data_IF_375338907363
#
_entry.id   IF_375338907363
#
_cell.length_a   1.000
_cell.length_b   1.000
_cell.length_c   1.000
_cell.angle_alpha   90.00
_cell.angle_beta   90.00
_cell.angle_gamma   90.00
#
_symmetry.space_group_name_H-M   'P 1'
#
loop_
_entity.id
_entity.type
_entity.pdbx_description
1 polymer ?
#
# COMPACT_ATOMS: atom_id res chain seq x y z
N UNK A 1 35.38 -30.91 -7.24
CA UNK A 1 34.11 -31.15 -7.91
C UNK A 1 34.44 -30.43 -9.24
N UNK A 2 34.48 -30.08 -10.43
CA UNK A 2 33.78 -29.09 -11.27
C UNK A 2 32.32 -28.83 -10.46
N UNK A 3 32.14 -27.67 -11.44
CA UNK A 3 30.27 -26.73 -11.07
C UNK A 3 29.82 -27.72 -12.01
N UNK A 4 28.62 -28.56 -11.52
CA UNK A 4 27.64 -28.87 -12.24
C UNK A 4 26.98 -28.27 -13.22
N UNK A 5 27.36 -28.94 -14.89
CA UNK A 5 27.20 -28.47 -15.95
C UNK A 5 26.01 -28.84 -16.81
N UNK A 6 25.17 -29.37 -16.61
CA UNK A 6 24.18 -30.19 -16.19
C UNK A 6 22.93 -29.03 -16.18
N UNK A 7 21.68 -29.36 -16.61
CA UNK A 7 20.38 -28.40 -16.20
C UNK A 7 19.86 -28.82 -14.83
N UNK A 8 20.54 -29.62 -13.98
CA UNK A 8 20.43 -29.54 -12.36
C UNK A 8 21.34 -28.24 -12.00
N UNK A 9 22.56 -27.93 -12.60
CA UNK A 9 22.92 -26.30 -12.36
C UNK A 9 22.48 -25.49 -12.11
N UNK A 10 21.32 -25.56 -13.24
CA UNK A 10 21.01 -23.89 -13.39
C UNK A 10 19.35 -23.77 -12.75
N UNK A 11 19.31 -24.96 -12.09
CA UNK A 11 17.97 -24.57 -11.59
C UNK A 11 17.95 -23.69 -10.14
N UNK A 12 19.03 -23.84 -9.53
CA UNK A 12 18.98 -23.02 -8.47
C UNK A 12 19.12 -21.42 -8.97
N UNK A 13 19.44 -21.25 -10.09
CA UNK A 13 19.83 -19.76 -10.74
C UNK A 13 17.95 -19.29 -10.99
N UNK A 14 17.14 -20.26 -11.15
CA UNK A 14 15.85 -20.08 -11.27
C UNK A 14 14.53 -19.51 -9.91
N UNK A 15 15.48 -19.67 -9.15
CA UNK A 15 14.91 -19.44 -7.84
C UNK A 15 14.95 -18.07 -7.33
N UNK A 16 13.96 -17.53 -7.83
CA UNK A 16 13.86 -15.46 -7.59
C UNK A 16 13.38 -15.47 -6.13
N UNK A 17 13.84 -14.53 -5.46
CA UNK A 17 13.83 -14.12 -4.05
C UNK A 17 12.66 -13.30 -4.52
N UNK A 18 12.17 -12.84 -3.24
CA UNK A 18 10.44 -12.40 -3.45
C UNK A 18 11.15 -10.82 -3.09
N UNK A 19 11.83 -10.56 -2.26
CA UNK A 19 12.84 -8.86 -2.19
C UNK A 19 13.80 -8.89 -2.39
N UNK A 20 14.53 -7.71 -3.31
CA UNK A 20 16.06 -7.54 -3.19
C UNK A 20 16.30 -6.51 -3.21
N UNK A 21 16.97 -5.70 -2.52
CA UNK A 21 17.67 -4.97 -2.30
C UNK A 21 19.46 -4.87 -2.83
N UNK A 22 19.65 -4.45 -3.94
CA UNK A 22 20.57 -4.07 -5.07
C UNK A 22 21.10 -2.76 -4.49
N UNK A 23 22.12 -2.67 -4.48
CA UNK A 23 22.60 -0.76 -3.79
C UNK A 23 24.21 -1.10 -4.57
N UNK A 24 24.32 0.13 -5.06
CA UNK A 24 25.74 0.62 -5.44
C UNK A 24 26.89 0.40 -4.65
N UNK A 25 28.36 -0.12 -4.73
CA UNK A 25 29.55 0.35 -3.98
C UNK A 25 29.83 1.39 -3.08
N UNK A 26 29.44 2.61 -3.23
CA UNK A 26 29.23 3.81 -2.42
C UNK A 26 28.13 3.70 -1.43
N UNK A 27 27.61 2.85 -1.28
CA UNK A 27 25.69 2.69 -0.19
C UNK A 27 26.78 1.53 0.72
N UNK A 28 27.67 0.55 0.60
CA UNK A 28 28.56 -0.21 1.25
C UNK A 28 28.25 0.05 2.49
N UNK A 29 28.90 1.09 3.02
CA UNK A 29 28.91 1.64 4.60
C UNK A 29 27.81 1.61 4.97
N UNK A 30 26.81 1.42 4.38
CA UNK A 30 25.37 1.66 4.80
C UNK A 30 25.15 0.43 5.77
N UNK A 31 25.36 -0.75 5.08
CA UNK A 31 25.32 -2.01 5.20
C UNK A 31 25.98 -2.57 6.58
N UNK A 32 27.20 -2.54 6.48
CA UNK A 32 28.53 -3.27 6.56
C UNK A 32 28.35 -2.77 8.54
N UNK A 33 28.28 -3.68 9.30
CA UNK A 33 28.23 -3.47 10.64
C UNK A 33 29.23 -3.71 11.13
N UNK A 34 30.36 -3.35 10.75
CA UNK A 34 32.13 -3.29 11.06
C UNK A 34 32.02 -1.36 10.99
N UNK A 35 31.17 -0.83 10.05
CA UNK A 35 30.97 0.37 9.22
C UNK A 35 30.09 1.38 9.96
N UNK A 36 29.25 0.58 11.17
CA UNK A 36 28.10 1.04 11.94
C UNK A 36 27.35 1.17 10.86
N UNK A 37 27.65 0.43 9.49
CA UNK A 37 26.11 0.35 8.81
C UNK A 37 24.66 -0.10 9.59
N UNK A 38 23.63 0.01 9.70
CA UNK A 38 22.25 -0.03 10.68
C UNK A 38 21.52 -0.90 9.65
N UNK A 39 21.44 -1.20 8.39
CA UNK A 39 20.65 -1.11 7.29
C UNK A 39 19.82 -2.91 7.95
N UNK A 40 20.57 -3.68 7.85
CA UNK A 40 20.50 -5.09 8.41
C UNK A 40 19.37 -4.98 9.71
N UNK A 41 19.78 -4.43 10.48
CA UNK A 41 18.64 -4.12 11.52
C UNK A 41 17.40 -3.40 11.54
N UNK A 42 17.58 -2.36 10.64
CA UNK A 42 16.24 -1.80 10.36
C UNK A 42 15.66 -2.36 9.34
N UNK A 43 15.54 -3.28 8.32
CA UNK A 43 15.28 -4.68 7.83
C UNK A 43 14.62 -5.21 8.55
N UNK A 44 14.98 -5.90 9.50
CA UNK A 44 14.25 -6.56 10.90
C UNK A 44 13.57 -5.79 11.85
N UNK A 45 13.79 -4.57 11.89
CA UNK A 45 12.37 -3.60 12.16
C UNK A 45 11.20 -3.71 11.61
N UNK A 46 11.13 -3.08 9.97
CA UNK A 46 10.24 -3.15 8.68
C UNK A 46 9.59 -4.67 9.12
N UNK A 47 10.37 -5.59 9.25
CA UNK A 47 9.39 -6.92 9.55
C UNK A 47 8.31 -6.60 10.67
N UNK A 48 8.57 -6.60 11.92
CA UNK A 48 7.85 -6.33 12.75
C UNK A 48 6.30 -4.92 12.88
N UNK A 49 7.19 -3.93 11.78
CA UNK A 49 6.12 -3.08 11.95
C UNK A 49 4.78 -3.62 10.56
N UNK A 50 5.59 -3.98 9.55
CA UNK A 50 3.97 -4.77 8.81
C UNK A 50 3.74 -5.62 9.37
N UNK A 51 3.97 -6.38 10.20
CA UNK A 51 3.53 -7.35 11.20
C UNK A 51 2.06 -6.82 12.47
N UNK A 52 3.00 -5.92 12.57
CA UNK A 52 1.55 -4.89 13.43
C UNK A 52 1.14 -4.25 13.14
N UNK A 53 1.38 -3.28 11.74
CA UNK A 53 0.42 -2.38 11.09
C UNK A 53 -0.46 -3.32 9.97
N UNK A 54 0.03 -4.10 9.77
CA UNK A 54 -0.60 -5.14 8.48
C UNK A 54 -1.27 -6.39 8.83
N UNK A 55 -0.69 -7.05 9.67
CA UNK A 55 -0.96 -8.35 9.70
C UNK A 55 -0.16 -9.24 8.77
N UNK A 56 0.69 -8.66 8.28
CA UNK A 56 1.72 -9.47 6.64
C UNK A 56 2.91 -9.85 7.47
N UNK A 57 3.37 -10.92 7.30
CA UNK A 57 4.65 -11.23 7.69
C UNK A 57 5.85 -11.48 5.84
N UNK A 58 6.55 -10.15 6.30
CA UNK A 58 7.26 -10.09 5.30
C UNK A 58 8.28 -11.17 5.04
N UNK A 59 8.23 -11.28 3.46
CA UNK A 59 9.26 -12.30 3.31
C UNK A 59 10.96 -11.54 3.50
N UNK A 60 12.00 -13.26 3.82
CA UNK A 60 13.52 -12.17 4.25
C UNK A 60 13.77 -11.49 2.56
N UNK A 61 14.82 -10.25 2.56
CA UNK A 61 15.00 -9.34 1.92
C UNK A 61 16.34 -10.20 1.35
N UNK A 62 16.97 -10.19 0.41
CA UNK A 62 18.38 -10.08 -0.15
C UNK A 62 18.90 -9.22 -0.10
N UNK A 63 19.99 -8.74 0.25
CA UNK A 63 20.93 -7.42 0.18
C UNK A 63 22.19 -8.12 -0.74
N UNK A 64 21.81 -7.11 -2.11
CA UNK A 64 23.70 -7.86 -2.93
C UNK A 64 23.93 -6.39 -3.39
N UNK A 65 25.40 -6.24 -2.97
CA UNK A 65 26.22 -5.09 -4.17
C UNK A 65 25.45 -5.43 -5.45
N UNK A 66 25.44 -4.18 -6.36
CA UNK A 66 25.62 -4.44 -7.68
C UNK A 66 26.59 -3.28 -8.56
N UNK A 67 27.70 -4.10 -8.95
CA UNK A 67 28.75 -2.93 -9.73
C UNK A 67 27.97 -2.35 -10.77
N UNK A 68 26.83 -2.81 -11.78
CA UNK A 68 26.46 -1.87 -12.49
C UNK A 68 25.13 -0.61 -12.30
N UNK A 69 25.44 -0.76 -11.02
CA UNK A 69 24.64 0.49 -10.40
C UNK A 69 25.58 1.83 -10.43
N UNK A 70 25.17 3.07 -10.46
CA UNK A 70 25.60 4.20 -10.02
C UNK A 70 26.35 4.03 -8.88
N UNK A 71 27.37 4.62 -8.36
CA UNK A 71 28.25 4.32 -7.05
C UNK A 71 26.87 4.19 -5.58
N UNK A 72 26.16 5.50 -5.30
CA UNK A 72 25.14 6.51 -4.62
C UNK A 72 23.32 5.62 -4.99
N UNK A 73 23.73 4.41 -6.16
CA UNK A 73 22.25 4.29 -6.31
C UNK A 73 21.66 3.19 -5.87
N UNK A 74 20.88 3.10 -5.06
CA UNK A 74 20.11 1.16 -4.79
C UNK A 74 18.87 1.50 -5.73
N UNK A 75 18.54 -0.09 -5.55
CA UNK A 75 17.09 -0.17 -6.50
C UNK A 75 16.70 -1.77 -5.96
N UNK A 76 14.97 -1.44 -5.36
CA UNK A 76 14.61 -2.67 -4.63
C UNK A 76 14.11 -3.23 -5.71
N UNK A 77 13.83 -4.63 -5.94
CA UNK A 77 12.72 -5.64 -6.72
C UNK A 77 12.22 -6.57 -6.19
N UNK A 78 10.99 -6.90 -6.76
CA UNK A 78 10.40 -8.18 -6.49
C UNK A 78 10.34 -9.08 -7.52
N UNK A 79 10.41 -10.11 -6.73
CA UNK A 79 10.56 -11.40 -7.69
C UNK A 79 11.25 -11.27 -9.50
N UNK A 80 12.62 -10.32 -9.05
CA UNK A 80 13.44 -9.95 -10.04
C UNK A 80 13.55 -8.92 -10.83
N UNK A 81 12.34 -8.16 -10.74
CA UNK A 81 11.85 -7.23 -11.62
C UNK A 81 12.04 -6.03 -10.63
N UNK A 82 12.44 -4.97 -11.11
CA UNK A 82 12.88 -3.21 -10.19
C UNK A 82 11.68 -2.33 -10.61
N UNK A 83 10.94 -2.59 -9.13
CA UNK A 83 9.84 -1.56 -9.15
C UNK A 83 10.03 -0.27 -8.15
N UNK A 84 11.22 -0.18 -8.23
CA UNK A 84 11.73 1.29 -7.26
C UNK A 84 13.17 1.31 -7.33
N UNK A 85 13.89 2.64 -7.62
CA UNK A 85 14.94 3.21 -7.23
C UNK A 85 15.41 4.55 -7.29
N UNK A 86 16.31 4.74 -6.06
CA UNK A 86 16.85 5.91 -5.83
C UNK A 86 17.99 6.28 -5.35
N UNK A 87 18.57 7.43 -5.34
CA UNK A 87 20.04 7.94 -4.70
C UNK A 87 20.15 8.07 -2.91
N UNK A 88 21.56 7.88 -2.55
CA UNK A 88 21.13 7.74 -1.11
C UNK A 88 22.79 8.57 -0.98
N UNK A 89 23.26 9.63 0.15
CA UNK A 89 24.43 9.90 0.45
C UNK A 89 24.62 9.81 1.45
N UNK A 90 25.61 8.22 1.82
CA UNK A 90 25.88 7.71 2.74
C UNK A 90 26.43 8.32 3.88
N UNK A 91 26.82 9.85 3.74
CA UNK A 91 27.75 10.83 4.75
C UNK A 91 27.30 12.11 5.06
N UNK A 92 25.82 12.11 4.52
CA UNK A 92 24.98 13.66 4.33
C UNK A 92 23.73 13.32 5.18
N UNK A 93 22.74 14.21 5.82
CA UNK A 93 21.91 13.61 6.10
C UNK A 93 20.27 14.42 5.36
N UNK A 94 19.32 13.60 5.04
CA UNK A 94 18.21 13.97 4.50
C UNK A 94 17.61 14.83 5.34
N UNK A 95 17.44 16.39 4.80
CA UNK A 95 16.96 17.42 5.11
C UNK A 95 15.33 17.56 4.21
N UNK A 96 14.26 17.17 5.14
CA UNK A 96 12.91 17.41 4.52
C UNK A 96 12.06 18.68 5.04
N UNK A 97 11.95 19.67 3.99
CA UNK A 97 11.07 20.68 4.32
C UNK A 97 9.50 20.57 5.83
N UNK A 98 9.14 21.76 6.04
CA UNK A 98 8.19 21.54 6.79
C UNK A 98 6.60 21.61 5.52
N UNK A 99 7.02 22.60 4.59
CA UNK A 99 6.34 22.57 3.41
C UNK A 99 7.09 23.19 2.11
N UNK A 100 6.40 23.29 1.19
CA UNK A 100 6.56 23.50 -0.37
C UNK A 100 7.43 24.57 -0.76
N UNK A 101 7.25 25.54 0.39
CA UNK A 101 7.58 26.97 0.40
C UNK A 101 8.78 27.17 1.01
N UNK A 102 8.94 26.52 1.76
CA UNK A 102 10.17 26.71 2.91
C UNK A 102 11.47 27.17 1.96
N UNK A 103 12.35 27.91 3.24
CA UNK A 103 13.39 28.53 2.11
C UNK A 103 14.37 27.57 2.08
N UNK A 104 15.26 27.33 0.96
CA UNK A 104 16.51 26.28 0.30
C UNK A 104 17.34 26.17 1.54
N UNK A 105 17.84 24.80 1.68
CA UNK A 105 18.99 24.50 2.30
C UNK A 105 20.04 24.76 1.76
N UNK A 106 21.15 24.99 2.35
CA UNK A 106 23.05 24.57 1.41
C UNK A 106 23.10 22.85 1.10
N UNK A 107 23.15 22.67 0.79
CA UNK A 107 23.07 21.27 0.47
C UNK A 107 22.85 20.66 -0.95
N UNK A 108 23.35 19.72 -1.55
CA UNK A 108 22.32 18.84 -2.85
C UNK A 108 21.11 18.70 -2.51
N UNK A 109 20.30 19.27 -4.06
CA UNK A 109 19.01 19.62 -3.99
C UNK A 109 18.93 17.79 -4.11
N UNK A 110 17.75 17.37 -3.89
CA UNK A 110 17.10 15.74 -3.89
C UNK A 110 15.42 15.60 -4.27
N UNK A 111 14.68 14.73 -4.57
CA UNK A 111 13.52 14.34 -4.42
C UNK A 111 13.74 12.74 -3.41
N UNK A 112 12.87 13.18 -2.31
CA UNK A 112 12.75 12.05 -1.28
C UNK A 112 11.87 10.80 -2.23
N UNK A 113 12.47 9.71 -2.25
CA UNK A 113 11.43 8.51 -2.55
C UNK A 113 10.07 8.21 -2.70
N UNK A 114 9.62 8.41 -1.06
CA UNK A 114 8.60 7.91 -1.09
C UNK A 114 7.05 8.43 -1.41
N UNK A 115 7.44 10.21 -1.30
CA UNK A 115 6.21 11.05 -1.43
C UNK A 115 6.84 11.96 -2.70
N UNK A 116 7.62 11.92 -3.25
CA UNK A 116 8.45 12.86 -3.87
C UNK A 116 8.31 14.17 -3.71
N UNK A 117 8.56 14.36 -2.33
CA UNK A 117 9.00 15.79 -1.54
C UNK A 117 10.36 16.15 -2.18
N UNK A 118 10.38 17.80 -2.28
CA UNK A 118 11.70 17.99 -2.24
C UNK A 118 12.16 18.05 -1.24
N UNK A 119 13.89 17.96 -1.27
CA UNK A 119 14.91 17.41 0.03
C UNK A 119 16.10 17.77 -0.16
N UNK A 120 16.82 18.07 0.56
CA UNK A 120 18.28 18.63 0.70
C UNK A 120 19.12 17.18 1.57
N UNK A 121 20.25 16.53 0.83
CA UNK A 121 21.48 16.27 1.33
C UNK A 121 22.14 17.23 1.67
N UNK A 122 22.31 17.59 3.22
CA UNK A 122 23.01 18.21 4.11
C UNK A 122 24.65 17.52 4.60
N UNK A 123 25.23 18.61 5.23
CA UNK A 123 26.51 17.94 5.75
C UNK A 123 26.15 18.02 7.71
N UNK A 124 26.30 16.94 8.27
CA UNK A 124 25.76 17.14 9.33
C UNK A 124 25.73 17.83 10.18
N UNK A 125 26.95 18.31 10.49
CA UNK A 125 27.14 20.36 11.32
C UNK A 125 26.13 20.89 10.82
N UNK A 126 25.25 21.29 9.58
CA UNK A 126 24.28 21.48 9.21
C UNK A 126 22.54 21.33 10.48
N UNK A 127 22.70 19.90 10.77
CA UNK A 127 21.69 19.78 11.43
C UNK A 127 21.01 20.34 12.29
N UNK A 128 21.35 21.00 13.32
CA UNK A 128 21.27 22.17 14.24
C UNK A 128 20.39 23.46 13.40
N UNK A 129 20.60 23.84 12.39
CA UNK A 129 20.32 24.88 11.85
C UNK A 129 19.05 24.50 10.76
N UNK A 130 18.88 23.71 10.07
CA UNK A 130 18.10 22.62 9.55
C UNK A 130 16.72 22.48 10.59
N UNK A 131 17.39 21.64 11.67
CA UNK A 131 16.13 21.66 12.78
C UNK A 131 15.57 22.98 13.30
N UNK A 132 16.23 24.29 13.06
CA UNK A 132 15.80 25.33 13.87
C UNK A 132 14.94 25.96 12.96
N UNK A 133 14.92 25.37 11.27
CA UNK A 133 14.32 26.01 10.26
C UNK A 133 13.03 25.55 10.29
N UNK A 134 12.90 24.30 11.11
CA UNK A 134 11.80 23.39 10.80
C UNK A 134 11.94 22.44 9.47
N UNK A 135 13.07 22.01 9.69
CA UNK A 135 13.00 20.64 8.30
C UNK A 135 13.51 19.52 9.97
N UNK A 136 12.74 18.63 8.87
CA UNK A 136 12.75 17.02 9.57
C UNK A 136 14.31 16.65 9.04
N UNK A 137 15.52 15.82 9.87
CA UNK A 137 16.82 15.67 9.62
C UNK A 137 16.61 13.83 9.86
N UNK A 138 17.13 13.22 8.56
CA UNK A 138 17.25 12.04 8.80
C UNK A 138 18.49 11.57 8.33
N UNK A 139 18.56 10.41 8.87
CA UNK A 139 19.82 9.63 8.27
C UNK A 139 19.36 8.81 7.21
N UNK A 140 20.57 8.60 6.17
CA UNK A 140 20.15 8.12 4.86
C UNK A 140 19.82 6.63 4.70
N UNK A 141 20.51 5.79 5.73
CA UNK A 141 19.80 4.11 6.51
C UNK A 141 18.23 4.34 6.22
N UNK A 142 17.50 5.58 7.31
CA UNK A 142 16.11 5.44 7.37
C UNK A 142 15.54 5.81 6.19
N UNK A 143 16.14 6.65 5.06
CA UNK A 143 15.28 7.31 4.08
C UNK A 143 15.35 5.48 3.41
N UNK A 144 16.57 5.06 3.19
CA UNK A 144 16.35 3.91 2.29
C UNK A 144 14.97 2.79 3.04
N UNK A 145 15.52 2.67 4.35
CA UNK A 145 14.67 1.78 4.97
C UNK A 145 12.73 2.23 5.06
N UNK A 146 12.76 3.41 5.21
CA UNK A 146 11.56 3.65 4.98
C UNK A 146 10.36 3.74 3.33
N UNK A 147 11.88 4.05 2.56
CA UNK A 147 11.15 3.84 1.11
C UNK A 147 11.18 2.25 0.78
N UNK A 148 11.54 1.12 1.17
CA UNK A 148 11.61 -0.19 1.17
C UNK A 148 10.20 -0.57 2.13
N UNK A 149 10.20 0.08 3.41
CA UNK A 149 8.73 -0.31 3.71
C UNK A 149 7.63 -0.23 3.00
N UNK A 150 7.59 1.36 2.33
CA UNK A 150 6.62 1.52 1.21
C UNK A 150 6.44 0.69 -0.07
N UNK A 151 7.42 0.23 -0.28
CA UNK A 151 7.08 -0.52 -1.50
C UNK A 151 6.64 -1.60 -1.25
N UNK A 152 7.39 -2.83 0.27
CA UNK A 152 6.90 -3.76 0.83
C UNK A 152 5.30 -3.86 0.94
N UNK A 153 5.07 -2.30 0.98
CA UNK A 153 3.35 -2.56 1.53
C UNK A 153 2.62 -2.48 0.63
N UNK A 154 3.03 -1.69 -0.58
CA UNK A 154 2.07 -1.21 -1.44
C UNK A 154 2.52 -2.35 -2.17
N UNK A 155 3.49 -3.48 -2.38
CA UNK A 155 3.24 -4.80 -3.14
C UNK A 155 2.86 -5.90 -2.04
N UNK A 156 2.44 -5.87 -1.02
CA UNK A 156 2.07 -6.81 0.14
C UNK A 156 1.13 -8.16 -0.17
N UNK A 157 0.31 -7.52 -1.31
CA UNK A 157 -0.51 -8.34 -1.55
C UNK A 157 0.38 -9.70 -2.73
N UNK A 158 1.14 -9.07 -3.61
CA UNK A 158 1.64 -9.95 -4.36
C UNK A 158 2.64 -10.47 -3.51
N UNK A 159 3.09 -9.99 -2.17
CA UNK A 159 4.63 -10.39 -1.43
C UNK A 159 3.53 -11.65 -0.93
N UNK A 160 2.11 -11.83 -0.82
CA UNK A 160 1.19 -13.02 0.36
C UNK A 160 1.36 -14.06 -0.89
N UNK A 161 2.42 -14.95 -0.44
CA UNK A 161 2.15 -16.26 -0.98
C UNK A 161 1.71 -17.36 0.27
N UNK A 162 1.25 -18.48 -0.52
CA UNK A 162 0.30 -19.68 0.32
C UNK A 162 1.54 -20.09 1.56
N UNK A 163 2.60 -19.64 1.41
CA UNK A 163 3.40 -20.48 2.65
C UNK A 163 3.55 -19.22 3.50
N UNK A 164 2.93 -17.95 3.64
CA UNK A 164 2.92 -17.02 4.40
C UNK A 164 1.56 -16.94 4.96
N UNK A 165 -0.20 -17.71 4.04
CA UNK A 165 -1.01 -17.34 4.60
C UNK A 165 -1.01 -18.95 5.25
N UNK A 166 -0.38 -19.91 5.22
CA UNK A 166 -0.08 -21.70 5.54
C UNK A 166 0.59 -20.90 7.12
N UNK A 167 1.02 -20.15 7.46
CA UNK A 167 2.14 -19.32 8.61
C UNK A 167 0.97 -18.63 9.67
N UNK A 168 0.05 -17.69 9.23
CA UNK A 168 -0.56 -17.02 9.50
C UNK A 168 -1.77 -18.32 10.12
N UNK A 169 -2.51 -18.96 9.35
CA UNK A 169 -3.54 -19.90 9.67
C UNK A 169 -2.69 -20.61 10.79
N UNK A 170 -1.79 -21.66 11.03
CA UNK A 170 -1.33 -22.06 11.97
C UNK A 170 -0.86 -21.61 13.00
N UNK A 171 -0.80 -20.24 12.84
CA UNK A 171 -0.25 -19.79 14.30
C UNK A 171 -1.92 -18.95 15.19
N UNK A 172 -2.83 -18.59 13.55
CA UNK A 172 -4.14 -18.59 15.10
C UNK A 172 -4.72 -20.20 15.18
N UNK A 173 -4.36 -21.09 14.59
CA UNK A 173 -4.72 -22.58 15.33
C UNK A 173 -4.38 -22.47 16.65
N UNK A 174 -2.91 -22.55 16.95
CA UNK A 174 -2.59 -22.42 18.15
C UNK A 174 -3.37 -21.59 19.73
N UNK A 175 -4.32 -20.15 19.01
CA UNK A 175 -5.15 -19.25 19.88
C UNK A 175 -6.84 -20.29 19.69
N UNK A 176 -6.97 -20.43 18.62
CA UNK A 176 -8.52 -20.62 18.16
C UNK A 176 -8.60 -21.51 16.81
N UNK A 177 -8.52 -22.81 17.11
CA UNK A 177 -8.50 -23.67 16.09
C UNK A 177 -9.73 -24.32 15.41
N UNK A 178 -10.62 -23.73 16.18
CA UNK A 178 -12.71 -24.04 15.52
C UNK A 178 -12.56 -23.18 14.31
N UNK A 179 -12.08 -22.28 14.49
CA UNK A 179 -12.57 -21.05 13.50
C UNK A 179 -11.64 -21.65 11.93
N UNK A 180 -10.30 -21.94 12.37
CA UNK A 180 -9.56 -22.68 11.05
C UNK A 180 -10.13 -23.92 10.53
N UNK A 181 -10.53 -24.56 11.47
CA UNK A 181 -10.78 -26.03 11.14
C UNK A 181 -12.46 -25.96 10.34
N UNK A 182 -13.21 -24.93 10.66
CA UNK A 182 -14.21 -24.92 10.22
C UNK A 182 -14.08 -24.47 8.59
N UNK A 183 -13.43 -23.29 8.63
CA UNK A 183 -13.37 -22.75 7.06
C UNK A 183 -12.51 -23.03 6.24
N UNK A 184 -11.15 -23.89 6.70
CA UNK A 184 -10.15 -24.63 6.17
C UNK A 184 -9.88 -25.97 6.27
N UNK A 185 -9.79 -27.15 5.27
CA UNK A 185 -9.97 -26.63 3.71
C UNK A 185 -11.31 -27.08 3.27
N UNK A 186 -12.26 -27.26 3.96
CA UNK A 186 -13.55 -27.54 3.93
C UNK A 186 -14.86 -26.95 3.32
N UNK A 187 -14.67 -24.89 3.56
CA UNK A 187 -15.16 -24.61 3.23
C UNK A 187 -14.70 -23.93 2.09
N UNK A 188 -13.49 -23.42 2.27
CA UNK A 188 -12.49 -22.68 1.38
C UNK A 188 -11.03 -23.00 1.27
N UNK A 189 -10.68 -23.29 0.01
CA UNK A 189 -9.20 -23.87 0.02
C UNK A 189 -8.38 -22.71 0.58
N UNK A 190 -6.72 -23.01 0.68
CA UNK A 190 -5.62 -22.11 1.32
C UNK A 190 -5.80 -20.95 0.33
N UNK A 191 -5.60 -21.42 -1.10
CA UNK A 191 -5.64 -20.37 -2.30
C UNK A 191 -6.87 -19.17 -2.71
N UNK A 192 -8.06 -19.66 -2.01
CA UNK A 192 -8.87 -18.79 -2.09
C UNK A 192 -8.78 -17.60 -0.67
N UNK A 193 -8.57 -18.36 0.71
CA UNK A 193 -8.02 -17.64 1.72
C UNK A 193 -7.33 -16.69 1.17
N UNK A 194 -6.10 -16.76 0.63
CA UNK A 194 -5.12 -16.16 0.13
C UNK A 194 -5.54 -15.08 -1.06
N UNK A 195 -6.32 -14.91 -1.53
CA UNK A 195 -6.82 -14.42 -2.48
C UNK A 195 -7.81 -13.43 -1.92
N UNK A 196 -8.33 -13.74 -0.93
CA UNK A 196 -8.97 -12.79 0.06
C UNK A 196 -8.43 -11.82 0.65
N UNK A 197 -7.37 -12.76 1.23
CA UNK A 197 -6.30 -11.40 1.93
C UNK A 197 -5.79 -10.64 0.99
N UNK A 198 -5.56 -11.12 0.18
CA UNK A 198 -4.58 -10.16 -1.11
C UNK A 198 -5.12 -9.16 -1.10
N UNK A 199 -7.05 -9.52 -1.65
CA UNK A 199 -8.06 -8.09 -1.72
C UNK A 199 -7.94 -7.43 -0.66
N UNK A 200 -7.82 -7.66 0.69
CA UNK A 200 -7.99 -6.76 1.88
C UNK A 200 -6.40 -5.95 1.43
N UNK A 201 -5.40 -6.78 1.43
CA UNK A 201 -4.03 -5.87 1.33
C UNK A 201 -3.51 -4.86 -0.05
N UNK A 202 -4.25 -5.58 -1.29
CA UNK A 202 -4.54 -4.21 -2.02
C UNK A 202 -4.49 -2.86 -1.99
N UNK A 203 -5.54 -2.61 -0.88
CA UNK A 203 -6.54 -1.86 -0.96
C UNK A 203 -5.76 -1.04 0.79
N UNK A 204 -4.51 -1.57 1.28
CA UNK A 204 -4.36 -1.28 2.53
C UNK A 204 -4.76 -1.80 3.81
N UNK A 205 -5.91 -2.96 3.64
CA UNK A 205 -6.72 -3.15 4.34
C UNK A 205 -5.99 -3.68 5.49
N UNK A 206 -5.78 -4.14 6.70
CA UNK A 206 -4.83 -4.94 7.70
C UNK A 206 -5.89 -6.27 7.78
N UNK A 207 -4.82 -7.42 7.70
CA UNK A 207 -5.34 -8.62 7.91
C UNK A 207 -4.78 -9.24 9.19
N UNK A 208 -4.68 -8.26 10.12
CA UNK A 208 -4.01 -8.82 11.89
C UNK A 208 -5.24 -8.97 12.34
N UNK A 209 -6.62 -8.99 12.02
CA UNK A 209 -7.73 -9.55 13.07
C UNK A 209 -8.21 -10.74 11.71
N UNK A 210 -7.62 -11.89 11.86
CA UNK A 210 -7.82 -12.91 11.16
C UNK A 210 -8.82 -13.68 11.19
N UNK A 211 -8.73 -13.71 12.67
CA UNK A 211 -10.06 -14.69 13.06
C UNK A 211 -11.51 -14.00 13.17
N UNK A 212 -11.67 -12.58 13.12
CA UNK A 212 -12.77 -12.00 11.91
C UNK A 212 -13.19 -11.92 10.80
N UNK A 213 -11.79 -12.30 10.02
CA UNK A 213 -12.03 -12.81 8.33
C UNK A 213 -12.24 -13.96 8.35
N UNK A 214 -11.73 -14.95 8.92
CA UNK A 214 -11.93 -16.28 9.10
C UNK A 214 -13.26 -16.59 9.31
N UNK A 215 -14.10 -16.16 10.18
CA UNK A 215 -15.61 -16.26 10.87
C UNK A 215 -16.46 -15.48 9.47
N UNK A 216 -16.20 -14.63 9.01
CA UNK A 216 -16.86 -13.66 8.48
C UNK A 216 -16.90 -14.61 6.53
N UNK A 217 -15.59 -15.04 6.60
CA UNK A 217 -15.86 -16.22 5.15
C UNK A 217 -16.37 -17.13 5.34
N UNK A 218 -16.44 -18.30 6.80
CA UNK A 218 -17.29 -19.09 6.95
C UNK A 218 -19.03 -19.07 7.29
N UNK A 219 -19.06 -17.58 7.25
CA UNK A 219 -21.08 -17.45 7.43
C UNK A 219 -21.26 -16.99 5.78
N UNK A 220 -20.07 -16.71 5.02
CA UNK A 220 -20.51 -16.56 3.49
C UNK A 220 -20.45 -17.54 2.49
N UNK A 221 -19.25 -18.06 2.93
CA UNK A 221 -18.82 -19.27 2.07
C UNK A 221 -19.81 -20.39 1.62
N UNK A 222 -20.78 -20.73 2.05
CA UNK A 222 -21.66 -21.35 1.62
C UNK A 222 -22.68 -20.68 0.96
N UNK A 223 -22.74 -19.52 0.65
CA UNK A 223 -23.62 -18.49 -0.36
C UNK A 223 -22.95 -18.24 -1.74
N UNK A 224 -21.84 -18.21 -1.52
CA UNK A 224 -20.96 -17.79 -2.80
C UNK A 224 -19.58 -17.73 -2.37
N UNK A 225 -18.55 -18.06 -3.41
CA UNK A 225 -17.16 -18.74 -3.82
C UNK A 225 -16.17 -17.68 -4.63
N UNK A 226 -17.21 -16.63 -5.19
CA UNK A 226 -16.42 -15.55 -4.90
C UNK A 226 -15.71 -14.64 -4.37
N UNK A 227 -14.31 -14.92 -4.41
CA UNK A 227 -12.82 -14.04 -3.55
C UNK A 227 -13.43 -12.38 -3.51
N UNK A 228 -13.75 -11.46 -4.99
CA UNK A 228 -13.64 -10.16 -4.92
C UNK A 228 -15.48 -10.28 -3.87
N UNK A 229 -16.54 -10.33 -3.63
CA UNK A 229 -17.67 -10.39 -3.03
C UNK A 229 -17.43 -11.46 -1.25
N UNK A 230 -16.67 -12.44 -0.96
CA UNK A 230 -15.98 -13.05 0.28
C UNK A 230 -14.87 -11.00 0.86
N UNK A 231 -13.92 -10.76 -0.62
CA UNK A 231 -13.29 -9.67 0.43
C UNK A 231 -14.31 -8.30 0.57
N UNK A 232 -15.01 -8.11 -0.27
CA UNK A 232 -16.28 -7.07 0.24
C UNK A 232 -16.78 -7.36 1.49
N UNK A 233 -17.57 -8.60 2.09
CA UNK A 233 -17.72 -9.11 3.53
C UNK A 233 -16.77 -8.98 4.44
N UNK A 234 -15.93 -9.23 4.35
CA UNK A 234 -14.72 -9.19 5.08
C UNK A 234 -14.23 -7.49 5.50
N UNK A 235 -13.87 -7.06 4.69
CA UNK A 235 -13.98 -5.24 4.69
C UNK A 235 -14.85 -4.81 5.33
N UNK A 236 -16.20 -5.34 5.10
CA UNK A 236 -17.46 -4.82 6.25
C UNK A 236 -17.37 -5.18 7.60
N UNK A 237 -16.93 -6.25 7.80
CA UNK A 237 -16.57 -7.32 9.22
C UNK A 237 -15.50 -6.44 10.02
N UNK A 238 -14.32 -5.71 9.18
CA UNK A 238 -13.36 -4.83 10.01
C UNK A 238 -13.87 -3.26 9.94
N UNK A 239 -14.90 -2.83 9.47
CA UNK A 239 -15.50 -1.39 9.47
C UNK A 239 -15.35 -0.51 10.58
N UNK A 240 -14.51 -1.07 11.59
CA UNK A 240 -13.53 -0.79 12.91
C UNK A 240 -12.40 -0.12 12.21
N UNK A 241 -11.55 -1.14 12.10
CA UNK A 241 -10.16 -1.13 11.95
C UNK A 241 -10.18 -0.19 10.26
N UNK A 242 -10.78 -0.12 9.42
CA UNK A 242 -10.85 0.71 8.34
C UNK A 242 -11.23 2.57 8.53
N UNK A 243 -11.93 2.40 9.36
CA UNK A 243 -12.65 3.66 10.01
C UNK A 243 -11.27 4.43 10.75
N UNK A 244 -11.22 3.44 11.90
CA UNK A 244 -9.85 4.41 12.49
C UNK A 244 -8.72 4.77 11.82
N UNK A 245 -8.58 4.48 10.68
CA UNK A 245 -7.11 4.46 9.63
C UNK A 245 -7.12 5.72 9.19
N UNK A 246 -8.82 6.02 8.55
CA UNK A 246 -8.87 6.72 7.90
C UNK A 246 -9.57 8.52 8.66
N UNK A 247 -9.64 8.21 10.12
CA UNK A 247 -10.05 9.09 10.94
C UNK A 247 -8.81 10.45 10.71
N UNK A 248 -9.16 11.73 10.74
CA UNK A 248 -8.55 12.58 11.07
C UNK A 248 -7.63 13.13 12.40
N UNK A 249 -6.63 13.74 12.61
CA UNK A 249 -6.36 13.98 13.97
C UNK A 249 -7.48 14.41 15.14
N UNK A 250 -8.33 15.09 14.62
CA UNK A 250 -9.72 15.12 15.27
C UNK A 250 -10.43 14.70 15.63
N UNK A 251 -10.40 13.12 15.17
CA UNK A 251 -11.14 12.29 15.40
C UNK A 251 -12.93 12.06 14.05
N UNK A 252 -12.84 12.42 13.35
CA UNK A 252 -13.61 13.43 12.07
C UNK A 252 -13.40 12.22 10.82
N UNK A 253 -14.30 11.24 10.72
CA UNK A 253 -14.24 11.05 9.09
C UNK A 253 -14.63 11.74 8.09
N UNK A 254 -13.54 12.30 7.39
CA UNK A 254 -14.10 13.78 6.17
C UNK A 254 -13.81 12.64 5.17
N UNK A 255 -15.25 12.77 4.49
CA UNK A 255 -15.60 12.11 3.00
C UNK A 255 -15.86 12.79 1.79
N UNK A 256 -15.65 12.83 0.63
CA UNK A 256 -16.42 12.77 -0.88
C UNK A 256 -17.42 11.92 -0.71
N UNK A 257 -18.32 12.50 -1.19
CA UNK A 257 -19.53 11.70 -1.60
C UNK A 257 -19.54 11.37 -3.15
N UNK A 258 -20.35 10.46 -3.81
CA UNK A 258 -21.61 11.16 -5.09
C UNK A 258 -22.68 11.53 -4.97
N UNK A 259 -23.23 12.75 -5.60
CA UNK A 259 -24.37 13.20 -5.10
C UNK A 259 -25.40 11.71 -5.95
N UNK A 260 -26.70 11.68 -5.21
CA UNK A 260 -27.47 10.74 -5.69
C UNK A 260 -28.34 10.21 -6.96
N UNK A 261 -27.96 11.22 -7.82
CA UNK A 261 -28.31 11.02 -9.17
C UNK A 261 -26.98 10.63 -10.03
N UNK A 262 -26.02 10.89 -9.70
CA UNK A 262 -24.79 10.47 -10.16
C UNK A 262 -24.44 8.95 -9.36
N UNK A 263 -25.04 8.41 -8.50
CA UNK A 263 -24.60 7.23 -8.20
C UNK A 263 -25.67 6.30 -8.36
N UNK A 264 -26.77 6.51 -8.86
CA UNK A 264 -28.29 5.82 -9.39
C UNK A 264 -27.36 5.67 -10.86
N UNK A 265 -26.92 6.58 -11.43
CA UNK A 265 -26.53 6.27 -12.74
C UNK A 265 -25.22 5.41 -12.77
N UNK A 266 -24.30 5.33 -12.14
CA UNK A 266 -23.06 4.45 -12.51
C UNK A 266 -23.48 2.74 -11.54
N UNK A 267 -24.81 2.82 -11.03
CA UNK A 267 -25.05 1.79 -10.24
C UNK A 267 -26.39 0.90 -11.51
N UNK A 268 -26.58 1.75 -11.97
CA UNK A 268 -27.40 1.03 -13.73
C UNK A 268 -26.12 0.82 -14.39
N UNK A 269 -25.07 0.98 -14.40
CA UNK A 269 -23.88 0.47 -15.19
C UNK A 269 -22.83 -0.46 -15.04
N UNK A 270 -22.79 -1.25 -13.87
CA UNK A 270 -21.66 -2.40 -13.14
C UNK A 270 -22.80 -3.58 -13.91
N UNK A 271 -21.50 -4.14 -14.36
CA UNK A 271 -21.39 -5.26 -15.46
C UNK A 271 -20.42 -6.44 -14.69
N UNK A 272 -21.54 -8.01 -14.56
CA UNK A 272 -20.67 -8.82 -14.29
C UNK A 272 -19.69 -9.36 -15.59
N UNK A 273 -18.74 -9.26 -15.29
CA UNK A 273 -17.00 -10.24 -16.01
C UNK A 273 -16.81 -10.92 -15.87
N UNK A 274 -16.12 -11.78 -17.03
CA UNK A 274 -15.23 -12.98 -16.58
C UNK A 274 -14.38 -12.53 -15.46
N UNK A 275 -14.06 -11.16 -15.28
CA UNK A 275 -12.74 -10.40 -14.37
C UNK A 275 -13.25 -10.20 -13.31
N UNK A 276 -14.75 -10.59 -12.97
CA UNK A 276 -15.10 -9.55 -11.84
C UNK A 276 -15.80 -8.72 -12.41
N UNK A 277 -16.41 -8.17 -10.73
CA UNK A 277 -17.00 -7.14 -11.21
C UNK A 277 -16.53 -5.43 -12.00
N UNK A 278 -17.44 -4.62 -12.93
CA UNK A 278 -16.82 -3.31 -13.17
C UNK A 278 -17.50 -2.53 -13.53
N UNK A 279 -17.11 -1.43 -14.02
CA UNK A 279 -18.31 -0.02 -14.37
C UNK A 279 -18.05 -0.46 -15.95
N UNK A 280 -19.23 -0.34 -16.83
CA UNK A 280 -19.44 0.16 -17.81
C UNK A 280 -19.25 1.83 -18.74
N UNK A 281 -18.58 2.11 -18.91
CA UNK A 281 -18.42 3.57 -19.05
C UNK A 281 -18.06 3.76 -20.51
N UNK A 282 -18.29 5.06 -21.22
CA UNK A 282 -17.37 4.94 -22.28
C UNK A 282 -16.01 5.88 -21.92
N UNK A 283 -15.32 6.12 -22.37
CA UNK A 283 -13.96 6.89 -22.53
C UNK A 283 -14.20 7.94 -22.02
N UNK A 284 -14.87 9.43 -22.66
CA UNK A 284 -14.96 10.34 -22.42
C UNK A 284 -15.69 10.34 -20.70
N UNK A 285 -16.81 9.75 -20.75
CA UNK A 285 -17.61 9.61 -19.15
C UNK A 285 -16.73 9.14 -18.26
N UNK A 286 -16.01 7.72 -18.55
CA UNK A 286 -14.85 7.33 -17.68
C UNK A 286 -13.72 8.78 -17.41
N UNK A 287 -13.23 9.23 -18.21
CA UNK A 287 -11.92 10.50 -17.92
C UNK A 287 -12.54 11.42 -17.25
N UNK A 288 -13.80 12.04 -17.79
CA UNK A 288 -14.57 12.65 -16.71
C UNK A 288 -14.74 12.79 -15.62
N UNK A 289 -15.19 11.32 -14.81
CA UNK A 289 -15.08 10.73 -13.66
C UNK A 289 -13.84 10.81 -12.88
N UNK A 290 -13.29 10.20 -13.57
CA UNK A 290 -11.73 10.44 -12.85
C UNK A 290 -10.57 11.43 -12.73
N UNK A 291 -11.33 12.53 -13.31
CA UNK A 291 -11.35 13.90 -13.35
C UNK A 291 -11.66 14.60 -12.47
N UNK A 292 -12.94 14.92 -12.41
CA UNK A 292 -13.27 15.56 -11.13
C UNK A 292 -13.44 14.91 -9.96
N UNK A 293 -13.11 13.24 -10.23
CA UNK A 293 -12.63 12.80 -8.67
C UNK A 293 -11.46 13.29 -7.99
N UNK A 294 -10.58 13.42 -9.30
CA UNK A 294 -9.02 13.44 -8.51
C UNK A 294 -9.12 15.19 -8.30
N UNK A 295 -10.03 15.85 -8.86
CA UNK A 295 -9.82 17.41 -8.15
C UNK A 295 -10.26 17.57 -6.94
N UNK A 296 -11.29 16.96 -6.81
CA UNK A 296 -11.72 16.89 -5.40
C UNK A 296 -10.96 16.22 -4.50
N UNK A 297 -10.04 15.34 -4.28
CA UNK A 297 -9.11 14.53 -4.08
C UNK A 297 -7.35 15.38 -3.86
N UNK A 298 -7.28 16.38 -4.55
CA UNK A 298 -6.59 17.48 -4.35
C UNK A 298 -6.60 18.29 -3.43
N UNK A 299 -8.40 18.85 -3.85
CA UNK A 299 -8.90 20.07 -2.99
C UNK A 299 -8.62 19.71 -1.14
N UNK A 300 -9.01 18.23 -1.09
CA UNK A 300 -8.94 17.44 0.48
C UNK A 300 -7.94 17.33 1.08
N UNK A 301 -6.31 17.28 0.24
CA UNK A 301 -5.62 16.60 0.28
C UNK A 301 -4.30 18.50 0.48
N UNK A 302 -4.90 19.34 -0.09
CA UNK A 302 -4.60 21.04 -0.02
C UNK A 302 -4.85 21.64 1.81
N UNK A 303 -6.29 21.02 2.02
CA UNK A 303 -6.63 20.98 3.53
C UNK A 303 -6.03 20.36 4.52
N UNK A 304 -4.71 19.62 4.21
CA UNK A 304 -4.62 18.14 4.80
C UNK A 304 -5.42 17.16 5.80
N UNK A 305 -6.06 16.74 4.27
CA UNK A 305 -7.24 15.68 4.91
C UNK A 305 -6.66 14.46 4.15
N UNK A 306 -7.20 13.45 4.55
CA UNK A 306 -6.94 12.36 3.50
C UNK A 306 -8.34 11.83 2.29
N UNK A 307 -7.54 11.81 1.24
CA UNK A 307 -8.43 11.58 0.20
C UNK A 307 -9.54 10.34 0.35
N UNK A 308 -10.68 10.32 0.89
CA UNK A 308 -11.56 9.47 1.28
C UNK A 308 -12.87 9.26 0.13
N UNK A 309 -13.18 8.74 -0.61
CA UNK A 309 -14.19 8.51 -1.29
C UNK A 309 -15.45 7.43 -0.53
N UNK A 310 -16.47 7.64 0.05
CA UNK A 310 -17.27 7.16 0.38
C UNK A 310 -18.72 6.84 -0.78
N UNK A 311 -19.09 5.95 -0.88
CA UNK A 311 -19.97 5.37 -1.28
C UNK A 311 -21.18 4.12 -1.33
N UNK A 312 -21.89 3.47 -1.77
CA UNK A 312 -22.88 2.47 -1.35
C UNK A 312 -21.82 1.24 -1.75
N UNK A 313 -22.34 -0.15 -0.84
CA UNK A 313 -21.52 -0.88 -0.97
C UNK A 313 -21.10 -2.25 -2.11
N UNK A 314 -22.23 -1.82 -3.43
CA UNK A 314 -22.48 -2.25 -4.78
C UNK A 314 -21.74 -1.43 -5.62
N UNK A 315 -21.38 0.07 -5.23
CA UNK A 315 -20.23 0.71 -6.03
C UNK A 315 -19.10 0.38 -5.95
N UNK A 316 -18.83 0.26 -4.65
CA UNK A 316 -17.32 0.71 -3.60
C UNK A 316 -16.01 -0.26 -4.53
N UNK A 317 -16.52 -1.54 -4.54
CA UNK A 317 -15.32 -2.53 -5.66
C UNK A 317 -15.33 -1.50 -7.02
N UNK A 318 -16.01 -1.44 -8.20
CA UNK A 318 -16.28 -0.93 -9.30
C UNK A 318 -15.27 -0.06 -9.25
N UNK A 319 -15.78 1.00 -8.62
CA UNK A 319 -15.50 2.80 -8.67
C UNK A 319 -13.85 2.62 -8.04
N UNK A 320 -13.58 1.42 -7.01
CA UNK A 320 -12.36 1.30 -6.46
C UNK A 320 -11.14 0.87 -7.85
N UNK A 321 -11.84 -0.54 -8.55
CA UNK A 321 -11.23 -0.94 -9.61
C UNK A 321 -10.47 0.31 -11.12
N UNK A 322 -11.75 1.03 -10.90
CA UNK A 322 -11.39 2.14 -11.89
C UNK A 322 -10.64 3.13 -11.50
N UNK A 323 -10.49 3.44 -10.14
CA UNK A 323 -9.64 4.44 -9.98
C UNK A 323 -8.00 4.26 -9.59
N UNK A 324 -8.10 2.90 -9.58
CA UNK A 324 -6.71 2.31 -9.02
C UNK A 324 -5.19 2.40 -9.84
N UNK A 325 -5.39 2.68 -10.53
CA UNK A 325 -4.43 3.07 -12.17
C UNK A 325 -3.90 4.69 -11.79
N UNK A 326 -5.03 5.52 -11.68
CA UNK A 326 -4.83 6.70 -11.80
C UNK A 326 -4.40 7.34 -10.68
N UNK A 327 -5.50 6.51 -9.29
CA UNK A 327 -5.72 7.32 -7.78
C UNK A 327 -5.06 6.67 -7.02
N UNK A 328 -4.04 5.84 -7.24
CA UNK A 328 -4.01 4.67 -6.07
C UNK A 328 -4.07 5.09 -4.90
N UNK A 329 -3.51 6.86 -4.67
CA UNK A 329 -3.73 7.38 -2.67
C UNK A 329 -5.13 7.69 -2.46
N UNK A 330 -6.15 7.24 -3.47
CA UNK A 330 -7.40 7.47 -2.94
C UNK A 330 -8.15 6.15 -2.69
N UNK A 331 -8.19 6.52 -0.95
CA UNK A 331 -9.54 5.81 -0.06
C UNK A 331 -10.78 5.52 -0.48
N UNK A 332 -11.45 4.11 -1.66
CA UNK A 332 -12.53 4.48 -1.23
C UNK A 332 -13.40 3.35 -0.58
N UNK A 333 -14.24 3.43 0.14
CA UNK A 333 -15.04 2.95 1.29
C UNK A 333 -16.50 2.47 0.83
N UNK A 334 -17.19 1.54 1.52
CA UNK A 334 -18.61 1.11 1.41
C UNK A 334 -19.12 2.48 2.85
N UNK A 335 -20.72 2.98 2.62
CA UNK A 335 -21.26 3.09 3.89
C UNK A 335 -20.85 1.98 5.06
N UNK A 336 -21.01 0.77 4.53
CA UNK A 336 -21.33 -0.06 5.96
C UNK A 336 -20.04 -0.41 6.09
N UNK A 337 -18.73 0.05 5.67
CA UNK A 337 -17.52 -0.12 6.42
C UNK A 337 -17.14 1.44 6.92
N UNK A 338 -18.15 2.12 7.78
CA UNK A 338 -18.07 3.05 8.39
C UNK A 338 -18.67 2.79 9.79
N UNK A 339 -17.49 2.50 11.12
CA UNK A 339 -18.17 2.03 12.28
C UNK A 339 -19.05 3.16 13.08
N UNK A 340 -20.16 2.52 13.23
CA UNK A 340 -21.11 3.14 14.13
C UNK A 340 -20.52 4.01 14.94
N UNK A 341 -21.40 4.92 15.11
CA UNK A 341 -21.12 6.25 16.11
C UNK A 341 -19.91 7.34 15.95
N UNK A 342 -19.59 6.97 14.06
CA UNK A 342 -18.05 7.78 14.05
C UNK A 342 -18.71 9.51 13.42
N UNK A 343 -18.28 10.20 13.91
CA UNK A 343 -18.56 11.45 13.08
C UNK A 343 -18.56 11.67 11.75
N UNK A 344 -18.88 11.99 10.61
CA UNK A 344 -18.76 11.86 9.43
C UNK A 344 -18.87 13.00 9.16
N UNK A 345 -17.90 13.61 8.37
CA UNK A 345 -18.36 15.38 7.88
C UNK A 345 -17.99 15.10 6.05
N UNK A 346 -18.98 15.71 5.23
CA UNK A 346 -18.88 15.40 4.18
C UNK A 346 -18.30 16.92 3.72
N UNK A 347 -17.08 16.44 2.86
CA UNK A 347 -16.56 17.96 2.79
C UNK A 347 -16.51 18.39 1.54
N UNK A 348 -16.91 17.42 0.82
CA UNK A 348 -16.86 17.13 -0.92
C UNK A 348 -18.22 16.56 -1.25
N UNK A 349 -18.55 16.68 -2.66
CA UNK A 349 -19.79 15.83 -3.26
C UNK A 349 -19.82 16.19 -5.03
N UNK A 350 -19.43 14.67 -5.78
CA UNK A 350 -19.57 14.84 -6.73
C UNK A 350 -20.68 14.84 -7.46
N UNK A 351 -20.58 15.93 -8.25
CA UNK A 351 -21.85 16.16 -8.74
C UNK A 351 -22.16 15.78 -10.75
N UNK A 352 -23.36 14.82 -10.85
CA UNK A 352 -23.90 14.34 -12.42
C UNK A 352 -23.26 15.92 -13.50
N UNK A 353 -23.91 17.36 -13.08
CA UNK A 353 -23.43 18.37 -13.80
C UNK A 353 -22.02 18.21 -14.21
N UNK A 354 -21.17 18.60 -12.94
CA UNK A 354 -19.87 18.22 -13.43
C UNK A 354 -19.11 17.28 -14.17
N UNK A 355 -19.29 16.42 -14.24
CA UNK A 355 -19.25 14.99 -15.15
C UNK A 355 -19.58 15.42 -16.45
N UNK A 356 -20.78 15.49 -16.67
CA UNK A 356 -21.73 15.64 -18.48
C UNK A 356 -20.98 17.25 -18.37
N UNK A 357 -20.46 17.90 -18.48
CA UNK A 357 -20.14 19.48 -18.25
C UNK A 357 -18.60 19.20 -19.00
N UNK A 358 -17.82 18.13 -18.21
CA UNK A 358 -16.27 17.73 -18.96
C UNK A 358 -16.33 16.90 -19.68
N UNK A 359 -17.74 16.27 -20.30
CA UNK A 359 -17.99 15.30 -21.10
C UNK A 359 -18.33 16.28 -22.30
N UNK A 360 -18.59 17.23 -22.16
CA UNK A 360 -19.45 18.13 -23.54
C UNK A 360 -18.13 19.26 -24.06
N UNK A 361 -17.45 19.13 -23.35
CA UNK A 361 -15.89 20.11 -23.51
C UNK A 361 -14.75 19.73 -23.84
#
# INVERSE_FOLDING_TARGET
TPPPTGPEAVLPMLKLDAIELEIGYGLMPLVDPNQKGDLLERIAAIRRQLATDLGFVMPSVRVRDNVRLRPLQYQIKIRGETVAQAEAQPRMLLAMPPSSDAPPLEGIATTEPVFGMRAYWIEPNLREQAQRLGYTVVEPTAVLATHLTEIVRRHAAELLGRAQVQQLLDNLKEHNAVVVQEVVPDLLTLGEVQKVLQHLLREGVPIRDLETILETLGDHAGRTRDVEALGEYARAALARTITHRLLSPDGKLRVMVFEPALEASLRERIEQTPHGVALSLDMDTRRALIQAIGQHAQQMTARGYLPVLACAGNLRLPVRKLLGAELPQLHVIAYHEIAPNTNIEIVEQISRAAVQSAVAA
#
